data_IF_044618301144
#
_entry.id   IF_044618301144
#
_cell.length_a   1.000
_cell.length_b   1.000
_cell.length_c   1.000
_cell.angle_alpha   90.00
_cell.angle_beta   90.00
_cell.angle_gamma   90.00
#
_symmetry.space_group_name_H-M   'P 1'
#
loop_
_entity.id
_entity.type
_entity.pdbx_description
1 polymer ?
#
# COMPACT_ATOMS: atom_id res chain seq x y z
N UNK A 1 -2.07 -5.25 -21.93
CA UNK A 1 -1.79 -6.73 -21.69
C UNK A 1 -3.04 -7.68 -22.57
N UNK A 2 -2.48 -8.75 -22.82
CA UNK A 2 -4.12 -9.71 -23.65
C UNK A 2 -4.48 -11.00 -22.37
N UNK A 3 -5.24 -11.27 -22.72
CA UNK A 3 -5.73 -12.73 -21.69
C UNK A 3 -4.57 -13.44 -21.62
N UNK A 4 -4.34 -14.23 -22.77
CA UNK A 4 -3.26 -15.16 -23.32
C UNK A 4 -1.72 -14.61 -22.43
N UNK A 5 -1.46 -13.79 -22.58
CA UNK A 5 -0.45 -13.18 -21.84
C UNK A 5 -0.45 -12.97 -20.29
N UNK A 6 -1.31 -12.31 -19.81
CA UNK A 6 -1.60 -12.52 -18.52
C UNK A 6 -1.76 -14.05 -17.77
N UNK A 7 -2.45 -15.12 -18.45
CA UNK A 7 -2.47 -16.50 -17.76
C UNK A 7 -1.01 -17.06 -18.19
N UNK A 8 -0.08 -16.64 -18.81
CA UNK A 8 1.03 -17.39 -18.78
C UNK A 8 2.10 -16.70 -17.55
N UNK A 9 1.98 -15.10 -17.33
CA UNK A 9 2.20 -14.15 -15.73
C UNK A 9 1.87 -15.39 -14.66
N UNK A 10 0.32 -15.68 -14.85
CA UNK A 10 -0.09 -16.45 -13.35
C UNK A 10 0.37 -17.39 -13.40
N UNK A 11 0.73 -18.13 -13.72
CA UNK A 11 1.42 -19.24 -13.47
C UNK A 11 2.71 -19.11 -12.63
N UNK A 12 3.47 -17.98 -12.70
CA UNK A 12 4.41 -17.70 -12.05
C UNK A 12 4.53 -16.48 -10.83
N UNK A 13 3.91 -15.66 -10.86
CA UNK A 13 3.42 -14.40 -10.37
C UNK A 13 2.20 -14.49 -9.87
N UNK A 14 2.05 -13.61 -8.52
CA UNK A 14 0.62 -13.83 -8.29
C UNK A 14 0.33 -12.15 -8.15
N UNK A 15 1.06 -11.29 -8.42
CA UNK A 15 0.93 -10.13 -8.78
C UNK A 15 1.38 -9.16 -9.70
N UNK A 16 0.36 -9.19 -10.73
CA UNK A 16 0.43 -9.16 -12.32
C UNK A 16 -0.39 -8.10 -12.77
N UNK A 17 0.15 -6.91 -13.03
CA UNK A 17 -0.17 -5.29 -13.35
C UNK A 17 -1.10 -5.60 -14.94
N UNK A 18 -2.51 -5.30 -14.60
CA UNK A 18 -3.01 -4.69 -15.99
C UNK A 18 -3.11 -3.98 -16.15
N UNK A 19 -2.77 -2.75 -17.16
CA UNK A 19 -2.82 -1.25 -17.63
C UNK A 19 -3.70 -0.93 -18.96
N UNK A 20 -4.01 0.26 -18.56
CA UNK A 20 -4.24 1.08 -19.50
C UNK A 20 -3.95 2.59 -19.51
N UNK A 21 -3.17 3.21 -20.25
CA UNK A 21 -3.07 4.32 -20.65
C UNK A 21 -4.13 5.17 -21.29
N UNK A 22 -4.46 6.53 -20.65
CA UNK A 22 -5.34 6.90 -20.87
C UNK A 22 -4.91 9.04 -21.21
N UNK A 23 -5.54 9.73 -22.18
CA UNK A 23 -5.47 11.00 -21.89
C UNK A 23 -5.85 11.36 -21.26
N UNK A 24 -5.62 12.88 -20.19
CA UNK A 24 -5.51 13.11 -19.36
C UNK A 24 -5.27 14.44 -18.79
N UNK A 25 -5.19 15.43 -19.91
CA UNK A 25 -4.25 16.43 -20.02
C UNK A 25 -5.23 17.66 -19.79
N UNK A 26 -6.26 17.45 -19.51
CA UNK A 26 -7.58 18.56 -18.38
C UNK A 26 -7.64 18.17 -16.82
N UNK A 27 -6.53 16.94 -16.67
CA UNK A 27 -7.12 16.87 -15.08
C UNK A 27 -5.78 16.65 -14.22
N UNK A 28 -5.95 17.49 -13.22
CA UNK A 28 -4.55 17.38 -12.21
C UNK A 28 -4.83 16.06 -11.10
N UNK A 29 -3.90 15.38 -10.31
CA UNK A 29 -3.72 14.53 -9.64
C UNK A 29 -4.55 14.50 -8.55
N UNK A 30 -5.16 15.98 -8.40
CA UNK A 30 -6.05 16.29 -7.35
C UNK A 30 -7.50 15.81 -7.48
N UNK A 31 -7.80 16.36 -9.02
CA UNK A 31 -9.17 16.57 -9.53
C UNK A 31 -9.23 14.86 -10.08
N UNK A 32 -8.49 13.84 -10.13
CA UNK A 32 -8.61 12.47 -10.37
C UNK A 32 -8.52 11.49 -8.96
N UNK A 33 -8.03 12.23 -8.26
CA UNK A 33 -8.42 11.23 -6.48
C UNK A 33 -9.71 11.49 -6.54
N UNK A 34 -10.37 12.78 -6.40
CA UNK A 34 -11.46 13.11 -6.29
C UNK A 34 -12.51 12.55 -7.06
N UNK A 35 -12.58 12.37 -8.28
CA UNK A 35 -13.20 11.55 -9.28
C UNK A 35 -13.36 9.89 -8.53
N UNK A 36 -12.05 9.24 -9.11
CA UNK A 36 -11.99 7.83 -8.71
C UNK A 36 -12.14 8.03 -7.31
N UNK A 37 -11.30 8.01 -6.47
CA UNK A 37 -11.35 7.30 -4.81
C UNK A 37 -12.55 8.43 -4.03
N UNK A 38 -13.20 9.42 -4.14
CA UNK A 38 -14.34 10.25 -3.28
C UNK A 38 -13.81 10.24 -2.31
N UNK A 39 -12.83 10.27 -1.55
CA UNK A 39 -12.40 10.71 -0.37
C UNK A 39 -12.46 8.98 0.48
N UNK A 40 -12.67 8.27 0.22
CA UNK A 40 -13.43 6.82 0.52
C UNK A 40 -12.09 6.15 1.56
N UNK A 41 -12.46 5.57 2.83
CA UNK A 41 -11.75 4.63 3.28
C UNK A 41 -10.90 3.30 2.47
N UNK A 42 -9.54 3.33 2.59
CA UNK A 42 -9.03 2.33 1.71
C UNK A 42 -8.19 3.31 0.32
N UNK A 43 -8.14 4.99 -0.01
CA UNK A 43 -7.88 5.38 -0.64
C UNK A 43 -6.71 6.42 -0.31
N UNK A 44 -5.65 6.96 -0.80
CA UNK A 44 -4.43 7.83 -0.78
C UNK A 44 -3.97 8.65 -2.10
N UNK A 45 -3.47 9.84 -1.78
CA UNK A 45 -2.20 10.71 -2.98
C UNK A 45 -1.72 10.47 -2.46
N UNK A 46 -0.35 10.76 -3.57
CA UNK A 46 1.06 10.39 -3.00
C UNK A 46 1.65 11.30 -4.04
N UNK A 47 1.87 12.51 -3.86
CA UNK A 47 2.66 13.23 -4.42
C UNK A 47 3.87 13.46 -4.00
N UNK A 48 5.10 14.08 -4.88
CA UNK A 48 6.34 14.08 -4.73
C UNK A 48 6.97 15.64 -5.32
N UNK A 49 7.40 16.53 -4.06
CA UNK A 49 7.34 17.36 -5.02
C UNK A 49 9.25 17.87 -4.75
N UNK A 50 10.16 18.06 -5.74
CA UNK A 50 11.97 18.07 -5.57
C UNK A 50 11.48 19.72 -5.08
N UNK A 51 12.14 20.03 -3.84
CA UNK A 51 12.69 20.97 -3.34
C UNK A 51 12.32 22.55 -3.95
N UNK A 52 11.27 22.82 -3.92
CA UNK A 52 10.29 23.83 -4.24
C UNK A 52 9.96 24.71 -5.62
N UNK A 53 10.93 23.45 -6.61
CA UNK A 53 10.80 24.36 -8.15
C UNK A 53 9.90 23.26 -9.31
N UNK A 54 9.86 22.33 -9.34
CA UNK A 54 9.39 21.20 -9.91
C UNK A 54 8.64 20.30 -9.32
N UNK A 55 7.39 19.51 -9.38
CA UNK A 55 6.73 18.40 -9.35
C UNK A 55 7.40 17.95 -9.74
N UNK A 56 7.56 16.30 -9.30
CA UNK A 56 7.88 15.36 -9.88
C UNK A 56 6.78 14.42 -10.98
N UNK A 57 7.49 14.06 -11.56
CA UNK A 57 7.05 13.29 -13.12
C UNK A 57 5.78 12.49 -12.73
N UNK A 58 5.41 12.00 -11.82
CA UNK A 58 4.43 11.14 -11.06
C UNK A 58 3.40 11.71 -9.78
N UNK A 59 2.50 11.19 -10.10
CA UNK A 59 1.67 11.34 -8.98
C UNK A 59 0.92 9.98 -8.87
N UNK A 60 0.50 9.79 -7.63
CA UNK A 60 -0.08 8.18 -7.44
C UNK A 60 -1.10 7.82 -6.77
N UNK A 61 -2.22 7.34 -7.25
CA UNK A 61 -3.71 7.42 -6.50
C UNK A 61 -3.83 5.85 -6.33
N UNK A 62 -4.28 5.80 -4.93
CA UNK A 62 -5.06 4.22 -4.46
C UNK A 62 -6.60 4.35 -4.59
N UNK A 63 -7.10 3.99 -5.33
CA UNK A 63 -8.49 4.24 -5.93
C UNK A 63 -9.42 3.23 -4.77
N UNK A 64 -8.73 2.25 -4.28
CA UNK A 64 -9.57 1.16 -3.87
C UNK A 64 -8.66 -0.01 -3.09
N UNK A 65 -8.06 0.25 -2.49
CA UNK A 65 -7.41 -0.62 -1.34
C UNK A 65 -8.69 -2.21 -0.69
N UNK A 66 -8.44 -3.60 -1.43
CA UNK A 66 -9.13 -4.45 -1.26
C UNK A 66 -9.13 -4.80 0.52
N UNK A 67 -7.91 -4.78 0.86
CA UNK A 67 -7.66 -5.11 2.40
C UNK A 67 -6.75 -3.96 3.09
N UNK A 68 -6.44 -3.80 4.58
CA UNK A 68 -5.37 -3.04 4.80
C UNK A 68 -5.18 -3.91 6.19
N UNK A 69 -3.90 -4.61 6.08
CA UNK A 69 -2.73 -5.41 7.19
C UNK A 69 -2.40 -4.16 7.98
N UNK A 70 -3.16 -4.25 9.63
CA UNK A 70 -3.12 -3.40 10.95
C UNK A 70 -2.44 -4.40 11.88
N UNK A 71 -2.68 -3.16 12.51
CA UNK A 71 -2.28 -4.09 14.21
C UNK A 71 -3.77 -3.86 15.15
N UNK A 72 -3.88 -4.88 15.89
CA UNK A 72 -5.20 -4.82 17.03
C UNK A 72 -4.35 -5.54 18.35
N UNK A 73 -4.51 -5.07 19.39
CA UNK A 73 -3.92 -5.18 20.72
C UNK A 73 -2.58 -6.37 20.67
N UNK A 74 -1.78 -5.53 19.82
CA UNK A 74 -0.08 -5.99 19.78
C UNK A 74 -0.34 -7.52 18.84
N UNK A 75 -1.70 -7.47 18.43
CA UNK A 75 -1.46 -8.52 17.02
C UNK A 75 -1.41 -8.07 15.20
N UNK A 76 -1.02 -8.86 14.12
CA UNK A 76 -1.44 -7.98 13.54
C UNK A 76 -2.79 -9.04 12.92
N UNK A 77 -3.73 -7.77 12.08
CA UNK A 77 -4.87 -7.99 11.85
C UNK A 77 -5.22 -7.62 10.30
N UNK A 78 -6.34 -8.01 9.49
CA UNK A 78 -6.31 -7.58 8.04
C UNK A 78 -7.96 -7.05 8.02
N UNK A 79 -8.16 -5.58 8.06
CA UNK A 79 -9.52 -5.02 7.52
C UNK A 79 -9.54 -5.09 6.07
N UNK A 80 -11.09 -5.05 5.97
CA UNK A 80 -11.37 -5.82 4.52
C UNK A 80 -11.61 -7.28 3.89
N UNK A 81 -10.92 -7.56 2.85
CA UNK A 81 -11.06 -8.62 2.08
C UNK A 81 -9.99 -9.34 2.25
N UNK A 82 -9.45 -10.18 3.27
CA UNK A 82 -8.07 -10.68 3.50
C UNK A 82 -7.76 -11.50 2.57
N UNK A 83 -6.35 -11.14 1.74
CA UNK A 83 -5.94 -12.12 0.89
C UNK A 83 -6.15 -14.00 1.54
N UNK A 84 -6.04 -14.48 0.32
CA UNK A 84 -6.28 -15.71 0.66
C UNK A 84 -5.10 -16.76 1.41
N UNK A 85 -4.86 -16.97 2.48
CA UNK A 85 -3.75 -17.33 3.29
C UNK A 85 -2.43 -16.53 3.87
N UNK A 86 -2.97 -15.21 3.98
CA UNK A 86 -2.25 -13.89 4.64
C UNK A 86 -1.97 -14.31 5.84
N UNK A 87 -1.08 -13.75 6.06
CA UNK A 87 -0.77 -14.18 8.04
C UNK A 87 -1.18 -12.81 9.16
N UNK A 88 -1.85 -13.75 9.88
CA UNK A 88 -2.68 -12.77 10.96
C UNK A 88 -2.54 -13.54 12.49
N UNK A 89 -2.99 -12.59 13.74
CA UNK A 89 -2.77 -13.19 14.71
C UNK A 89 -1.55 -12.97 15.27
N UNK A 90 -0.17 -13.12 14.59
CA UNK A 90 0.73 -13.00 14.52
C UNK A 90 1.62 -11.63 15.29
N UNK A 91 3.30 -11.01 15.54
CA UNK A 91 3.80 -10.06 15.65
C UNK A 91 3.23 -9.18 13.59
N UNK A 92 3.26 -8.24 13.77
CA UNK A 92 2.51 -6.88 13.16
C UNK A 92 3.81 -6.94 12.42
N UNK A 93 5.45 -6.76 12.19
CA UNK A 93 6.37 -6.24 11.54
C UNK A 93 6.48 -7.69 10.84
N UNK A 94 6.59 -8.96 11.63
CA UNK A 94 6.71 -10.09 11.36
C UNK A 94 5.47 -10.40 10.28
N UNK A 95 4.27 -10.32 10.63
CA UNK A 95 3.18 -10.55 9.68
C UNK A 95 3.17 -9.62 7.93
N UNK A 96 4.14 -7.85 8.44
CA UNK A 96 4.47 -7.65 7.25
C UNK A 96 5.47 -8.13 6.53
N UNK A 97 6.42 -8.45 6.84
CA UNK A 97 7.51 -9.29 6.41
C UNK A 97 7.24 -10.41 5.12
N UNK A 98 6.68 -10.97 5.94
CA UNK A 98 5.98 -12.18 5.37
C UNK A 98 4.98 -12.01 4.34
N UNK A 99 4.23 -10.61 4.26
CA UNK A 99 2.95 -10.01 3.26
C UNK A 99 3.83 -9.98 2.23
N UNK A 100 4.93 -8.71 2.27
CA UNK A 100 5.50 -8.45 1.23
C UNK A 100 6.35 -9.65 0.66
N UNK A 101 7.30 -10.83 1.23
CA UNK A 101 8.03 -11.56 0.65
C UNK A 101 7.21 -12.25 0.21
N UNK A 102 5.90 -12.89 0.11
CA UNK A 102 4.95 -13.49 -0.80
C UNK A 102 4.68 -12.88 -2.15
N UNK A 103 4.18 -11.53 -2.01
CA UNK A 103 4.41 -10.38 -3.29
C UNK A 103 5.12 -10.69 -4.34
N UNK A 104 5.17 -11.60 -5.19
CA UNK A 104 6.17 -11.76 -6.77
C UNK A 104 5.09 -11.09 -7.57
N UNK A 105 6.19 -10.04 -8.13
CA UNK A 105 5.49 -8.97 -9.24
C UNK A 105 6.07 -9.92 -10.86
N UNK A 106 5.29 -9.74 -12.15
CA UNK A 106 5.59 -9.76 -12.99
C UNK A 106 6.70 -8.31 -13.56
N UNK A 107 7.45 -8.29 -13.91
CA UNK A 107 8.34 -7.26 -14.82
C UNK A 107 7.34 -7.09 -15.49
N UNK A 108 7.00 -5.86 -16.26
CA UNK A 108 6.44 -5.68 -17.14
C UNK A 108 7.11 -4.22 -17.91
N UNK A 109 7.29 -3.91 -19.04
CA UNK A 109 8.11 -3.46 -19.49
C UNK A 109 7.35 -2.09 -19.31
N UNK A 110 8.03 -0.90 -19.27
CA UNK A 110 7.12 1.05 -19.08
C UNK A 110 6.18 0.91 -18.13
N UNK A 111 5.94 0.08 -16.98
CA UNK A 111 5.57 0.79 -15.93
C UNK A 111 5.68 1.92 -14.83
N UNK A 112 4.94 3.21 -14.50
CA UNK A 112 5.19 4.06 -13.19
C UNK A 112 6.15 3.30 -12.09
N UNK A 113 7.09 3.66 -11.16
CA UNK A 113 7.76 3.06 -10.49
C UNK A 113 7.00 2.46 -9.18
N UNK A 114 5.72 3.53 -8.78
CA UNK A 114 4.60 2.65 -8.43
C UNK A 114 3.74 2.04 -9.24
N UNK A 115 3.50 0.53 -9.04
CA UNK A 115 2.51 -0.28 -10.14
C UNK A 115 1.27 -0.91 -9.23
N UNK A 116 1.80 -1.51 -8.03
CA UNK A 116 1.25 -2.31 -6.91
C UNK A 116 2.52 -2.14 -6.15
N UNK A 117 1.92 -2.71 -4.54
CA UNK A 117 2.40 -3.15 -3.57
C UNK A 117 1.60 -2.31 -2.25
N UNK A 118 2.03 -2.32 -0.71
CA UNK A 118 1.59 -2.14 0.23
C UNK A 118 1.90 -0.45 0.40
N UNK A 119 1.29 0.57 0.89
CA UNK A 119 1.11 1.90 1.30
C UNK A 119 0.49 2.09 2.36
N UNK A 120 1.01 2.59 2.90
CA UNK A 120 0.73 3.02 4.27
C UNK A 120 1.72 3.82 5.47
N UNK A 121 1.73 3.59 6.60
CA UNK A 121 2.09 3.99 7.99
C UNK A 121 2.88 2.90 8.63
N UNK A 122 4.37 2.99 9.37
CA UNK A 122 4.91 2.36 10.61
C UNK A 122 4.46 4.15 11.69
N UNK A 123 3.56 3.60 12.54
CA UNK A 123 4.00 4.68 13.68
C UNK A 123 4.55 5.06 14.44
N UNK A 124 5.47 6.05 15.23
CA UNK A 124 6.65 5.95 15.90
C UNK A 124 7.23 4.78 17.16
N UNK A 125 5.82 4.57 17.65
CA UNK A 125 5.93 3.27 18.87
C UNK A 125 6.06 2.23 18.45
N UNK A 126 5.92 1.92 17.25
CA UNK A 126 6.13 0.72 16.34
C UNK A 126 8.00 0.20 16.77
N UNK A 127 8.81 1.18 16.99
CA UNK A 127 10.04 0.88 17.58
C UNK A 127 10.29 0.26 19.14
N UNK A 128 9.14 0.22 19.41
CA UNK A 128 9.08 -0.70 20.52
C UNK A 128 9.54 -2.08 20.44
N UNK A 129 9.00 -2.51 19.51
CA UNK A 129 8.65 -4.14 18.83
C UNK A 129 10.36 -4.34 18.85
N UNK A 130 11.27 -3.40 18.35
CA UNK A 130 12.63 -3.51 18.15
C UNK A 130 13.52 -3.43 19.08
N UNK A 131 12.65 -2.62 20.06
CA UNK A 131 14.24 -1.53 21.44
C UNK A 131 13.78 -1.83 22.38
N UNK A 132 14.11 -2.70 23.48
CA UNK A 132 13.16 -1.86 25.11
C UNK A 132 13.37 -0.52 25.22
N UNK A 133 12.24 -0.08 25.30
CA UNK A 133 12.09 1.92 25.62
C UNK A 133 11.43 1.60 26.85
N UNK A 134 11.42 2.84 27.78
CA UNK A 134 10.64 3.25 29.09
C UNK A 134 8.93 3.24 28.18
N UNK A 135 8.11 2.77 29.40
CA UNK A 135 7.04 3.45 29.17
C UNK A 135 6.50 4.70 30.27
N UNK A 136 6.76 5.96 29.57
CA UNK A 136 6.71 6.93 30.56
C UNK A 136 5.72 8.10 29.83
N UNK A 137 5.50 8.27 28.32
CA UNK A 137 4.54 9.00 27.99
C UNK A 137 2.99 8.28 28.01
N UNK A 138 2.22 9.14 28.18
CA UNK A 138 0.78 8.70 27.40
C UNK A 138 0.87 8.36 26.37
N UNK A 139 0.25 7.18 26.02
CA UNK A 139 -0.42 6.84 24.61
C UNK A 139 -2.13 7.52 24.74
N UNK A 140 -2.51 8.55 23.97
CA UNK A 140 -3.44 9.33 24.28
C UNK A 140 -4.34 9.10 22.77
N UNK A 141 -3.58 9.08 21.95
CA UNK A 141 -3.84 9.09 20.28
C UNK A 141 -4.90 7.66 19.89
N UNK A 142 -4.19 6.45 20.83
CA UNK A 142 -3.98 5.26 20.44
C UNK A 142 -4.41 4.95 19.14
N UNK A 143 -3.07 4.81 18.59
CA UNK A 143 -3.07 4.41 17.09
C UNK A 143 -2.35 3.05 16.83
N UNK A 144 -2.64 2.18 15.94
CA UNK A 144 -2.34 1.03 15.60
C UNK A 144 -0.90 1.44 14.99
N UNK A 145 0.07 0.80 15.61
CA UNK A 145 1.38 0.73 15.21
C UNK A 145 1.82 0.57 13.86
N UNK A 146 1.02 0.53 13.07
CA UNK A 146 0.93 0.44 11.71
C UNK A 146 -0.12 0.22 10.91
N UNK A 147 -0.57 0.59 9.94
CA UNK A 147 -1.64 -0.16 8.90
C UNK A 147 -1.03 0.28 7.30
N UNK A 148 -1.21 -1.04 6.49
CA UNK A 148 -0.48 -1.18 5.19
C UNK A 148 -1.55 -1.32 4.78
N UNK A 149 -2.13 -0.72 3.19
CA UNK A 149 -3.46 -1.30 2.35
C UNK A 149 -2.41 -1.59 0.97
#
# INVERSE_FOLDING_TARGET
>A
MKLAEFRELAKKFNVIPVTRKLLADGETALSLYRKLAQERPGTFLLESAENGKIWSRYSFIGVNSQATLTEENGLAVWKGTKPAGAPEGIDPLEALRITTSHLTSAEVSGLPPLASGLVGYLGYDAVRRMEKLPNLAKDDLHLPEMAFQ
#
